data_IF_037075190403
#
_entry.id   IF_037075190403
#
_cell.length_a   1.000
_cell.length_b   1.000
_cell.length_c   1.000
_cell.angle_alpha   90.00
_cell.angle_beta   90.00
_cell.angle_gamma   90.00
#
_symmetry.space_group_name_H-M   'P 1'
#
loop_
_entity.id
_entity.type
_entity.pdbx_description
1 polymer ?
#
# COMPACT_ATOMS: atom_id res chain seq x y z
N UNK A 1 23.79 -7.52 -0.34
CA UNK A 1 22.97 -6.44 -0.43
C UNK A 1 21.62 -7.30 -0.89
N UNK A 2 20.57 -7.03 -1.00
CA UNK A 2 19.65 -7.81 -1.17
C UNK A 2 18.50 -6.39 -1.29
N UNK A 3 18.72 -6.18 -2.65
CA UNK A 3 17.99 -5.00 -3.69
C UNK A 3 17.06 -5.51 -3.91
N UNK A 4 15.85 -5.63 -4.56
CA UNK A 4 14.59 -6.08 -4.52
C UNK A 4 14.80 -5.21 -5.98
N UNK A 5 14.40 -5.54 -7.14
CA UNK A 5 14.20 -4.79 -8.71
C UNK A 5 12.69 -5.28 -9.20
N UNK A 6 12.18 -4.28 -9.68
CA UNK A 6 10.97 -4.37 -10.62
C UNK A 6 11.11 -5.65 -11.40
N UNK A 7 10.04 -6.11 -12.53
CA UNK A 7 10.68 -6.86 -13.23
C UNK A 7 10.46 -5.58 -14.76
N UNK A 8 11.40 -5.73 -15.77
CA UNK A 8 11.59 -5.15 -16.61
C UNK A 8 11.01 -4.62 -17.95
N UNK A 9 10.54 -4.10 -18.37
CA UNK A 9 9.65 -3.54 -19.24
C UNK A 9 10.34 -4.17 -21.08
N UNK A 10 10.09 -4.95 -21.08
CA UNK A 10 10.43 -5.82 -22.28
C UNK A 10 9.48 -6.41 -23.25
N UNK A 11 8.50 -5.39 -23.82
CA UNK A 11 7.48 -5.34 -25.20
C UNK A 11 7.66 -6.39 -26.38
N UNK A 12 7.13 -7.30 -26.46
CA UNK A 12 7.65 -7.96 -27.92
C UNK A 12 7.56 -7.17 -28.90
N UNK A 13 8.17 -7.97 -30.07
CA UNK A 13 8.46 -6.97 -31.38
C UNK A 13 7.07 -7.07 -31.94
N UNK A 14 6.49 -8.14 -32.48
CA UNK A 14 4.97 -8.15 -32.66
C UNK A 14 3.59 -8.32 -31.68
N UNK A 15 2.72 -7.59 -32.55
CA UNK A 15 1.34 -7.49 -31.81
C UNK A 15 0.81 -8.86 -32.00
N UNK A 16 0.07 -9.23 -30.45
CA UNK A 16 -0.01 -10.83 -30.75
C UNK A 16 -1.64 -10.36 -29.82
N UNK A 17 -2.53 -11.02 -29.57
CA UNK A 17 -3.60 -11.64 -29.03
C UNK A 17 -3.24 -12.18 -27.58
N UNK A 18 -3.88 -11.37 -26.89
CA UNK A 18 -3.85 -11.91 -25.46
C UNK A 18 -4.52 -12.48 -24.79
N UNK A 19 -4.35 -13.99 -23.86
CA UNK A 19 -5.76 -14.21 -23.41
C UNK A 19 -5.65 -13.54 -22.16
N UNK A 20 -7.40 -13.45 -22.12
CA UNK A 20 -7.60 -13.07 -21.24
C UNK A 20 -7.65 -13.04 -19.38
N UNK A 21 -7.84 -12.19 -18.84
CA UNK A 21 -7.12 -12.55 -17.14
C UNK A 21 -7.75 -13.86 -16.85
N UNK A 22 -7.40 -14.95 -16.24
CA UNK A 22 -7.72 -16.43 -15.46
C UNK A 22 -7.26 -16.33 -14.60
N UNK A 23 -6.56 -15.99 -13.59
CA UNK A 23 -5.51 -16.02 -12.38
C UNK A 23 -6.62 -15.85 -10.91
N UNK A 24 -6.27 -16.22 -10.12
CA UNK A 24 -6.14 -15.80 -8.48
C UNK A 24 -5.47 -14.92 -8.32
N UNK A 25 -5.49 -13.47 -8.13
CA UNK A 25 -4.38 -12.47 -7.56
C UNK A 25 -5.05 -12.07 -6.23
N UNK A 26 -4.26 -11.89 -5.23
CA UNK A 26 -4.31 -11.53 -3.78
C UNK A 26 -4.11 -9.66 -3.84
N UNK A 27 -4.99 -9.58 -3.14
CA UNK A 27 -5.59 -7.95 -2.94
C UNK A 27 -4.10 -7.05 -2.18
N UNK A 28 -3.38 -7.86 -1.29
CA UNK A 28 -2.24 -7.67 -0.22
C UNK A 28 -1.20 -8.95 -0.53
N UNK A 29 -0.31 -9.17 -1.15
CA UNK A 29 0.73 -10.39 -1.20
C UNK A 29 1.48 -9.96 0.24
N UNK A 30 1.79 -8.87 0.46
CA UNK A 30 2.75 -8.89 1.74
C UNK A 30 2.01 -9.75 3.15
N UNK A 31 0.14 -9.18 3.45
CA UNK A 31 -0.29 -9.77 4.40
C UNK A 31 -0.75 -10.89 3.84
N UNK A 32 -0.62 -11.41 2.87
CA UNK A 32 -1.46 -12.71 2.83
C UNK A 32 0.01 -13.92 2.79
N UNK A 33 0.94 -13.35 2.57
CA UNK A 33 2.53 -14.10 3.01
C UNK A 33 2.43 -14.03 4.74
N UNK A 34 2.37 -12.91 5.00
CA UNK A 34 2.52 -12.68 6.39
C UNK A 34 1.75 -11.81 7.60
N UNK A 35 0.24 -12.76 7.52
CA UNK A 35 -0.37 -12.35 8.09
C UNK A 35 -0.48 -11.22 9.56
N UNK A 36 0.20 -11.86 10.21
CA UNK A 36 0.89 -11.40 11.51
C UNK A 36 1.50 -9.58 11.15
N UNK A 37 2.01 -9.93 10.18
CA UNK A 37 3.10 -8.79 10.45
C UNK A 37 3.57 -8.46 9.15
N UNK A 38 2.22 -7.86 8.54
CA UNK A 38 2.33 -7.19 6.87
C UNK A 38 3.80 -6.31 6.27
N UNK A 39 4.35 -5.91 7.54
CA UNK A 39 5.40 -4.85 7.56
C UNK A 39 6.70 -5.46 7.50
N UNK A 40 6.67 -6.72 7.59
CA UNK A 40 7.89 -6.93 8.56
C UNK A 40 9.13 -7.64 7.17
N UNK A 41 8.77 -7.43 6.12
CA UNK A 41 9.65 -7.58 4.70
C UNK A 41 9.71 -6.42 4.74
N UNK A 42 9.16 -5.28 4.91
CA UNK A 42 9.65 -3.93 4.20
C UNK A 42 10.61 -3.52 5.48
N UNK A 43 10.48 -3.59 6.26
CA UNK A 43 11.41 -2.72 7.41
C UNK A 43 12.96 -3.63 7.67
N UNK A 44 12.73 -5.09 7.35
CA UNK A 44 13.64 -5.60 7.27
C UNK A 44 14.54 -5.17 6.21
N UNK A 45 13.94 -5.25 4.49
CA UNK A 45 14.52 -4.84 3.88
C UNK A 45 15.44 -3.46 4.10
N UNK A 46 14.26 -2.19 4.57
CA UNK A 46 15.31 -0.92 5.09
C UNK A 46 16.05 -1.63 5.74
N UNK A 47 15.96 -2.54 7.14
CA UNK A 47 17.46 -2.58 8.14
C UNK A 47 18.89 -3.01 7.13
N UNK A 48 18.27 -3.57 5.82
CA UNK A 48 19.56 -4.08 5.60
C UNK A 48 19.79 -3.49 4.14
N UNK A 49 18.83 -2.87 3.68
CA UNK A 49 20.08 -1.79 2.59
C UNK A 49 19.95 -0.43 3.35
N UNK A 50 19.77 0.41 4.62
CA UNK A 50 19.77 1.00 5.00
C UNK A 50 19.89 0.94 6.39
N UNK A 51 21.13 0.90 6.50
CA UNK A 51 21.20 -0.13 8.37
C UNK A 51 20.99 1.62 9.22
N UNK A 52 21.64 2.71 8.59
CA UNK A 52 21.57 3.72 9.84
C UNK A 52 20.24 4.77 9.47
N UNK A 53 19.01 4.12 8.09
CA UNK A 53 17.94 4.97 8.20
C UNK A 53 17.23 4.57 9.63
N UNK A 54 17.10 6.27 10.18
CA UNK A 54 16.32 6.10 11.62
C UNK A 54 15.11 6.36 11.35
N UNK A 55 14.82 4.43 11.51
CA UNK A 55 13.03 4.38 11.45
C UNK A 55 12.58 4.88 12.86
N UNK A 56 13.03 5.64 14.12
CA UNK A 56 12.05 6.48 15.02
C UNK A 56 11.94 7.90 14.72
N UNK A 57 12.65 8.20 13.52
CA UNK A 57 12.75 9.67 13.00
C UNK A 57 11.04 9.29 11.50
N UNK A 58 9.99 8.80 12.15
CA UNK A 58 9.39 8.65 11.18
C UNK A 58 7.97 8.84 12.04
N UNK A 59 6.91 10.06 11.47
CA UNK A 59 5.96 10.38 12.24
C UNK A 59 4.61 9.32 11.58
N UNK A 60 4.61 8.92 10.23
CA UNK A 60 4.09 8.03 9.86
C UNK A 60 4.02 6.70 8.89
N UNK A 61 3.53 5.84 9.34
CA UNK A 61 3.85 4.62 8.48
C UNK A 61 2.76 4.12 7.99
N UNK A 62 2.49 4.26 6.09
CA UNK A 62 1.27 4.19 5.73
C UNK A 62 1.13 3.34 4.24
N UNK A 63 0.64 2.67 3.67
CA UNK A 63 0.16 2.35 2.42
C UNK A 63 -0.36 3.71 1.31
N UNK A 64 -0.28 3.05 -0.02
CA UNK A 64 -0.41 3.93 -0.81
C UNK A 64 -1.62 3.42 -0.97
N UNK A 65 -2.39 2.55 -0.48
CA UNK A 65 -4.10 2.42 -0.81
C UNK A 65 -4.98 3.17 0.48
N UNK A 66 -4.08 2.89 1.52
CA UNK A 66 -4.73 3.97 2.89
C UNK A 66 -4.82 4.83 2.52
N UNK A 67 -3.30 5.30 2.26
CA UNK A 67 -3.67 7.09 2.15
C UNK A 67 -4.73 7.40 0.98
N UNK A 68 -4.57 6.81 -0.64
CA UNK A 68 -5.89 6.89 -1.40
C UNK A 68 -6.88 7.13 -0.83
N UNK A 69 -7.96 6.25 0.08
CA UNK A 69 -8.83 6.27 0.44
C UNK A 69 -8.81 7.38 1.38
N UNK A 70 -8.11 7.42 2.36
CA UNK A 70 -8.15 9.17 2.84
C UNK A 70 -8.00 9.94 2.01
N UNK A 71 -7.66 10.19 0.77
CA UNK A 71 -7.50 11.33 0.04
C UNK A 71 -8.58 11.39 -0.26
N UNK A 72 -9.53 10.30 -0.92
CA UNK A 72 -10.63 10.01 -1.65
C UNK A 72 -12.17 10.72 -0.74
N UNK A 73 -11.69 10.24 0.83
CA UNK A 73 -12.37 10.77 1.98
C UNK A 73 -12.27 12.43 1.58
N UNK A 74 -11.02 13.00 2.30
CA UNK A 74 -10.94 14.62 1.85
C UNK A 74 -11.48 15.26 0.71
N UNK A 75 -11.65 14.28 -0.63
CA UNK A 75 -12.11 14.90 -1.64
C UNK A 75 -14.46 14.42 -1.73
N UNK A 76 -14.46 14.24 -0.78
CA UNK A 76 -15.63 13.80 -0.78
C UNK A 76 -16.20 12.77 -1.85
N UNK A 77 -15.64 11.51 -1.44
CA UNK A 77 -15.91 10.33 -2.65
C UNK A 77 -16.84 9.27 -2.04
N UNK A 78 -17.46 9.04 -2.37
CA UNK A 78 -18.41 7.73 -1.50
C UNK A 78 -17.60 6.17 -1.86
N UNK A 79 -16.82 6.09 -0.31
CA UNK A 79 -16.04 4.83 -0.32
C UNK A 79 -15.68 3.87 1.10
N UNK A 80 -16.28 3.14 1.22
CA UNK A 80 -15.96 2.21 2.44
C UNK A 80 -14.60 1.78 2.28
N UNK A 81 -14.47 1.69 3.34
CA UNK A 81 -12.93 1.41 3.96
C UNK A 81 -12.57 1.58 5.44
N UNK A 82 -11.48 0.69 5.73
CA UNK A 82 -11.17 0.36 7.53
C UNK A 82 -9.98 0.47 7.29
N UNK A 83 -9.11 0.53 8.39
CA UNK A 83 -7.49 0.10 8.98
C UNK A 83 -7.27 0.61 10.22
N UNK A 84 -6.39 -0.13 10.69
CA UNK A 84 -5.81 -0.10 12.29
C UNK A 84 -5.04 1.13 12.23
N UNK A 85 -5.05 2.11 13.29
CA UNK A 85 -3.61 2.89 13.92
C UNK A 85 -3.27 2.21 15.09
N UNK A 86 -1.91 1.89 15.03
CA UNK A 86 -0.83 1.40 15.99
C UNK A 86 0.13 2.71 16.15
N UNK A 87 0.67 2.85 17.51
CA UNK A 87 1.75 3.85 18.11
C UNK A 87 2.60 2.77 18.34
N UNK A 88 4.04 3.05 17.32
CA UNK A 88 5.41 2.39 18.11
C UNK A 88 6.28 3.27 18.17
N UNK A 89 6.76 3.67 19.58
CA UNK A 89 7.72 4.92 19.75
C UNK A 89 6.72 6.47 19.50
N UNK A 90 7.27 6.97 18.76
CA UNK A 90 6.66 8.39 18.39
C UNK A 90 6.11 8.04 16.94
N UNK A 91 6.41 7.21 16.40
CA UNK A 91 5.66 6.47 15.38
C UNK A 91 4.00 5.65 15.21
N UNK A 92 3.40 6.36 14.11
CA UNK A 92 1.84 5.89 14.00
C UNK A 92 1.76 5.13 12.49
N UNK A 93 1.46 4.02 13.01
CA UNK A 93 1.33 3.20 11.45
C UNK A 93 -0.29 2.77 11.16
N UNK A 94 -0.34 2.71 10.21
CA UNK A 94 -1.97 2.87 9.31
C UNK A 94 -1.88 1.47 8.90
N UNK A 95 -2.56 0.47 9.49
CA UNK A 95 -2.34 -1.02 8.89
C UNK A 95 -3.75 -1.46 8.17
N UNK A 96 -3.54 -1.45 7.44
CA UNK A 96 -4.83 -2.26 6.39
C UNK A 96 -5.73 -3.31 6.86
N UNK A 97 -6.87 -3.06 7.01
CA UNK A 97 -7.47 -4.44 7.54
C UNK A 97 -8.67 -4.75 6.42
N UNK A 98 -7.93 -5.36 5.83
CA UNK A 98 -9.07 -6.68 5.14
C UNK A 98 -9.98 -7.70 5.82
N UNK A 99 -10.73 -7.78 5.24
CA UNK A 99 -11.78 -9.09 5.93
C UNK A 99 -10.88 -10.41 5.90
N UNK A 100 -9.86 -10.43 4.94
CA UNK A 100 -9.25 -11.65 5.09
C UNK A 100 -7.36 -11.34 4.35
N UNK A 101 -6.74 -12.23 4.77
CA UNK A 101 -4.84 -11.11 4.38
C UNK A 101 -5.21 -12.03 2.65
N UNK A 102 -5.91 -13.06 3.00
CA UNK A 102 -5.81 -13.96 1.06
C UNK A 102 -7.10 -13.46 -0.07
N UNK A 103 -7.93 -12.64 0.94
CA UNK A 103 -8.58 -11.80 0.29
C UNK A 103 -8.41 -11.41 -1.32
N UNK A 104 -8.81 -12.50 -3.11
CA UNK A 104 -8.83 -12.11 -3.69
C UNK A 104 -9.50 -11.05 -4.42
N UNK A 105 -9.17 -10.81 -5.50
CA UNK A 105 -9.83 -9.29 -6.39
C UNK A 105 -10.83 -10.36 -7.12
N UNK A 106 -12.52 -10.21 -6.29
CA UNK A 106 -13.07 -10.51 -7.46
C UNK A 106 -13.38 -10.66 -8.66
N UNK A 107 -13.90 -11.28 -9.28
CA UNK A 107 -14.24 -11.00 -10.92
C UNK A 107 -13.92 -10.45 -11.86
N UNK A 108 -12.26 -10.92 -11.42
CA UNK A 108 -11.22 -10.37 -12.58
C UNK A 108 -11.53 -11.11 -13.96
N UNK A 109 -11.34 -9.40 -14.33
CA UNK A 109 -11.93 -9.36 -16.28
C UNK A 109 -10.38 -8.31 -16.80
N UNK A 110 -10.53 -8.54 -17.73
CA UNK A 110 -9.28 -7.55 -18.61
C UNK A 110 -8.50 -8.59 -19.01
N UNK A 111 -7.98 -7.74 -19.04
CA UNK A 111 -6.19 -8.35 -19.91
C UNK A 111 -4.47 -7.89 -19.42
N UNK A 112 -4.69 -6.92 -17.85
CA UNK A 112 -4.27 -6.26 -17.53
C UNK A 112 -2.74 -7.11 -16.88
N UNK A 113 -3.34 -8.36 -16.09
CA UNK A 113 -1.62 -8.90 -15.72
C UNK A 113 -1.21 -9.95 -16.68
N UNK A 114 -1.98 -10.85 -17.46
CA UNK A 114 -1.55 -11.06 -18.98
C UNK A 114 -0.66 -10.33 -19.82
N UNK A 115 -1.02 -9.03 -19.74
CA UNK A 115 -0.09 -7.85 -20.62
C UNK A 115 1.24 -7.60 -19.65
N UNK A 116 0.94 -7.85 -17.90
CA UNK A 116 2.62 -7.54 -17.49
C UNK A 116 3.52 -8.90 -17.36
N UNK A 117 2.45 -9.81 -17.48
CA UNK A 117 3.45 -11.13 -17.71
C UNK A 117 4.16 -11.36 -19.36
N UNK A 118 2.94 -10.78 -20.13
CA UNK A 118 3.78 -10.70 -21.43
C UNK A 118 4.85 -9.66 -21.78
N UNK A 119 4.83 -8.39 -21.33
CA UNK A 119 5.26 -7.67 -21.95
C UNK A 119 6.01 -7.69 -20.74
N UNK A 120 6.69 -7.72 -19.44
CA UNK A 120 7.52 -7.71 -18.59
C UNK A 120 8.40 -8.81 -17.94
N UNK A 121 9.38 -8.64 -17.94
CA UNK A 121 10.78 -10.15 -17.38
C UNK A 121 11.19 -10.08 -16.26
N UNK A 122 11.48 -10.59 -14.96
CA UNK A 122 12.09 -11.12 -13.78
C UNK A 122 13.49 -10.89 -14.53
N UNK A 123 14.21 -10.41 -13.71
CA UNK A 123 16.19 -10.82 -14.31
C UNK A 123 16.55 -11.80 -13.48
N UNK A 124 17.50 -13.08 -14.29
CA UNK A 124 17.57 -14.24 -13.77
C UNK A 124 17.70 -14.72 -12.20
N UNK A 125 18.17 -13.18 -11.83
CA UNK A 125 18.30 -13.59 -9.52
C UNK A 125 16.91 -13.47 -9.32
N UNK A 126 15.79 -13.05 -9.65
CA UNK A 126 14.46 -12.83 -9.47
C UNK A 126 13.61 -13.91 -10.70
N UNK A 127 14.03 -14.42 -11.18
CA UNK A 127 13.07 -15.48 -11.84
C UNK A 127 11.90 -16.02 -10.45
N UNK A 128 10.77 -16.02 -10.64
CA UNK A 128 9.70 -16.75 -9.45
C UNK A 128 9.06 -15.78 -8.75
N UNK A 129 9.55 -14.13 -8.36
CA UNK A 129 9.11 -13.17 -7.82
C UNK A 129 7.69 -12.86 -8.48
N UNK A 130 6.72 -12.66 -7.30
CA UNK A 130 5.64 -12.26 -7.96
C UNK A 130 5.27 -10.80 -7.93
N UNK A 131 5.85 -10.37 -7.52
CA UNK A 131 5.55 -8.48 -6.57
C UNK A 131 7.23 -8.17 -6.49
N UNK A 132 7.16 -6.57 -6.75
CA UNK A 132 7.86 -5.92 -6.24
C UNK A 132 7.22 -4.61 -5.53
N UNK A 133 8.26 -4.38 -4.52
CA UNK A 133 7.47 -3.19 -3.56
C UNK A 133 8.26 -1.69 -3.22
N UNK A 134 8.02 -0.99 -3.46
CA UNK A 134 8.55 0.52 -3.29
C UNK A 134 8.36 1.01 -1.78
N UNK A 135 9.42 1.28 -1.03
CA UNK A 135 9.18 2.16 -0.04
C UNK A 135 9.56 3.51 -0.43
N UNK A 136 8.70 4.42 0.04
CA UNK A 136 8.95 6.31 -0.72
C UNK A 136 9.12 6.91 1.07
N UNK A 137 9.68 7.86 1.35
CA UNK A 137 10.27 8.30 2.11
C UNK A 137 9.42 9.87 1.72
N UNK A 138 8.39 10.13 2.34
CA UNK A 138 7.84 11.56 1.30
C UNK A 138 7.90 12.58 2.23
N UNK A 139 8.95 13.43 2.63
CA UNK A 139 9.12 14.48 3.27
C UNK A 139 7.99 15.27 3.14
N UNK A 140 7.13 15.95 3.98
CA UNK A 140 6.11 17.33 3.65
C UNK A 140 7.14 18.23 3.94
N UNK A 141 7.52 18.64 3.03
CA UNK A 141 9.03 20.22 3.30
C UNK A 141 9.05 21.29 4.60
N UNK A 142 9.93 20.27 5.40
CA UNK A 142 10.35 21.12 6.54
C UNK A 142 11.47 20.22 6.28
N UNK A 143 12.67 21.14 6.36
CA UNK A 143 14.18 20.20 6.18
C UNK A 143 14.81 18.80 6.33
N UNK A 144 15.18 18.32 6.17
CA UNK A 144 16.53 18.36 5.04
C UNK A 144 17.50 17.02 5.70
N UNK A 145 18.04 16.26 5.39
CA UNK A 145 18.54 14.99 4.46
C UNK A 145 19.95 14.23 4.85
N UNK A 146 20.18 13.27 5.31
CA UNK A 146 21.60 13.04 5.59
C UNK A 146 21.61 11.37 5.55
N UNK A 147 22.42 10.76 5.25
CA UNK A 147 23.19 9.41 4.77
C UNK A 147 24.77 8.89 4.89
N UNK A 148 25.05 7.30 5.18
CA UNK A 148 25.49 6.86 6.00
C UNK A 148 26.59 5.74 6.37
N UNK A 149 26.64 4.66 7.52
CA UNK A 149 27.18 3.55 7.55
C UNK A 149 27.06 2.42 8.44
N UNK A 150 27.13 1.23 8.75
CA UNK A 150 25.96 -0.06 9.14
C UNK A 150 26.62 -0.87 10.31
N UNK A 151 25.39 -1.97 10.67
CA UNK A 151 25.84 -3.11 11.49
C UNK A 151 24.20 -3.98 11.17
N UNK A 152 24.27 -5.39 11.07
CA UNK A 152 23.49 -6.30 11.19
C UNK A 152 22.70 -7.23 12.16
N UNK A 153 21.12 -8.12 11.70
CA UNK A 153 20.80 -9.22 12.69
C UNK A 153 19.57 -9.78 12.21
N UNK A 154 19.68 -10.72 12.63
CA UNK A 154 18.62 -12.02 12.07
C UNK A 154 17.65 -12.19 11.94
N UNK A 155 16.28 -12.90 11.97
CA UNK A 155 15.22 -13.03 11.84
C UNK A 155 13.93 -14.15 10.73
N UNK A 156 13.14 -15.43 11.15
CA UNK A 156 13.17 -16.44 9.75
C UNK A 156 11.72 -15.72 9.17
N UNK A 157 12.37 -14.71 8.29
CA UNK A 157 11.79 -15.31 6.81
C UNK A 157 12.77 -15.64 5.49
N UNK A 158 12.59 -16.00 4.87
CA UNK A 158 13.35 -16.81 4.00
C UNK A 158 13.91 -16.04 2.98
N UNK A 159 14.67 -15.18 3.21
CA UNK A 159 14.99 -13.72 2.68
C UNK A 159 16.43 -14.34 1.51
N UNK A 160 15.88 -13.79 -0.14
CA UNK A 160 16.98 -14.29 -0.79
C UNK A 160 17.78 -13.01 -1.31
N UNK A 161 19.02 -13.06 -1.90
CA UNK A 161 19.44 -11.65 -1.93
C UNK A 161 19.43 -11.59 -3.21
N UNK A 162 19.13 -10.95 -4.42
CA UNK A 162 19.23 -10.40 -5.33
C UNK A 162 18.79 -9.22 -6.41
N UNK A 163 18.70 -8.47 -7.75
CA UNK A 163 18.55 -7.46 -7.82
C UNK A 163 19.41 -5.93 -7.59
N UNK A 164 19.35 -5.12 -8.01
CA UNK A 164 20.32 -4.25 -7.66
C UNK A 164 19.30 -2.90 -8.02
N UNK A 165 19.93 -1.56 -7.13
CA UNK A 165 19.46 -0.21 -7.05
C UNK A 165 19.02 0.10 -8.75
N UNK A 166 17.76 0.58 -8.32
CA UNK A 166 17.05 1.13 -9.56
C UNK A 166 16.63 2.49 -9.21
N UNK A 167 16.74 3.80 -10.09
CA UNK A 167 16.43 5.10 -10.58
C UNK A 167 15.13 5.26 -10.36
N UNK A 168 14.64 5.89 -9.43
CA UNK A 168 13.20 6.19 -9.43
C UNK A 168 12.61 6.74 -10.67
N UNK A 169 13.48 7.39 -11.51
CA UNK A 169 13.47 8.06 -12.41
C UNK A 169 12.95 7.22 -13.73
N UNK A 170 13.45 5.60 -13.30
CA UNK A 170 13.32 4.98 -14.59
C UNK A 170 11.71 4.06 -14.64
N UNK A 171 10.99 4.35 -13.09
CA UNK A 171 9.80 3.95 -13.05
C UNK A 171 8.96 3.68 -13.71
N UNK A 172 8.14 2.89 -14.34
CA UNK A 172 7.11 3.48 -14.80
C UNK A 172 5.43 2.79 -14.29
N UNK A 173 4.64 3.19 -14.19
CA UNK A 173 3.14 2.51 -14.02
C UNK A 173 2.73 2.57 -15.32
N UNK A 174 1.98 0.90 -15.37
CA UNK A 174 1.66 0.08 -16.43
C UNK A 174 -0.20 0.17 -16.25
N UNK A 175 -0.57 0.86 -17.22
CA UNK A 175 -2.24 0.49 -17.42
C UNK A 175 -2.50 -0.04 -18.59
N UNK A 176 -3.56 -1.06 -18.07
CA UNK A 176 -4.15 -1.20 -19.66
C UNK A 176 -5.79 -0.70 -19.69
N UNK A 177 -6.41 -0.68 -21.04
CA UNK A 177 -7.43 -0.09 -21.27
C UNK A 177 -7.94 -0.58 -22.39
N UNK A 178 -9.70 -0.86 -22.54
CA UNK A 178 -10.32 -1.53 -24.03
C UNK A 178 -10.47 -0.55 -24.53
N UNK A 179 -10.00 -0.87 -25.82
CA UNK A 179 -10.53 0.57 -27.32
C UNK A 179 -12.26 0.98 -26.88
N UNK A 180 -12.75 -0.19 -26.34
CA UNK A 180 -14.39 0.07 -26.63
C UNK A 180 -15.10 0.27 -24.93
N UNK A 181 -15.78 0.89 -24.75
CA UNK A 181 -16.57 1.16 -23.69
C UNK A 181 -18.21 0.65 -24.19
N UNK A 182 -17.84 -0.71 -23.07
CA UNK A 182 -19.21 -1.66 -23.09
C UNK A 182 -20.64 -1.03 -22.80
N UNK A 183 -20.40 -0.06 -21.73
CA UNK A 183 -21.66 0.65 -21.61
C UNK A 183 -22.05 1.60 -22.48
N UNK A 184 -21.11 2.83 -22.55
CA UNK A 184 -21.55 4.08 -23.25
C UNK A 184 -21.60 3.03 -24.72
N UNK A 185 -20.95 2.71 -25.07
CA UNK A 185 -20.57 2.33 -26.65
C UNK A 185 -20.09 3.39 -27.73
N UNK A 186 -19.09 3.55 -26.50
CA UNK A 186 -18.45 4.35 -27.15
C UNK A 186 -16.82 3.98 -27.49
N UNK A 187 -16.55 4.44 -28.30
CA UNK A 187 -14.96 3.89 -29.09
C UNK A 187 -13.97 5.24 -28.84
N UNK A 188 -12.77 4.41 -28.41
CA UNK A 188 -11.47 5.38 -27.61
C UNK A 188 -11.66 5.78 -26.73
N UNK A 189 -12.63 5.70 -25.49
CA UNK A 189 -12.77 5.74 -24.09
C UNK A 189 -10.77 5.84 -23.60
N UNK A 190 -10.51 6.96 -23.04
CA UNK A 190 -9.30 7.52 -22.40
C UNK A 190 -9.31 6.99 -21.15
N UNK A 191 -8.05 6.76 -20.49
CA UNK A 191 -7.88 6.62 -19.05
C UNK A 191 -8.43 8.06 -18.39
N UNK A 192 -9.20 7.63 -17.41
CA UNK A 192 -9.52 8.31 -16.41
C UNK A 192 -7.91 8.96 -15.80
N UNK A 193 -7.42 10.45 -15.76
CA UNK A 193 -6.47 10.72 -14.91
C UNK A 193 -6.92 11.02 -13.80
N UNK A 194 -8.06 11.98 -13.27
CA UNK A 194 -8.72 12.11 -12.14
C UNK A 194 -8.06 10.89 -10.83
N UNK A 195 -8.49 9.85 -11.10
CA UNK A 195 -7.92 9.15 -9.88
C UNK A 195 -6.06 8.42 -10.19
N UNK A 196 -5.76 8.45 -11.36
CA UNK A 196 -4.26 8.48 -11.86
C UNK A 196 -3.48 9.53 -11.18
N UNK A 197 -3.53 10.44 -12.09
CA UNK A 197 -2.64 11.52 -11.38
C UNK A 197 -2.11 11.63 -9.95
N UNK A 198 -3.01 11.64 -8.72
CA UNK A 198 -2.86 11.03 -7.47
C UNK A 198 -1.84 9.97 -6.89
N UNK A 199 -2.10 9.31 -8.01
CA UNK A 199 -1.49 7.99 -7.68
C UNK A 199 -0.27 7.90 -8.04
N UNK A 200 -0.08 8.32 -9.16
CA UNK A 200 1.70 8.59 -9.57
C UNK A 200 2.33 9.91 -9.09
N UNK A 201 1.76 10.68 -8.01
CA UNK A 201 1.81 11.88 -7.25
C UNK A 201 2.57 11.18 -6.05
N UNK A 202 1.55 10.28 -5.49
CA UNK A 202 1.89 9.71 -3.99
C UNK A 202 3.14 8.57 -4.60
N UNK A 203 3.18 8.08 -5.23
CA UNK A 203 4.20 6.91 -5.82
C UNK A 203 5.42 7.41 -6.14
N UNK A 204 5.31 8.70 -6.56
CA UNK A 204 6.62 9.29 -7.14
C UNK A 204 6.77 9.06 -8.46
N UNK A 205 6.02 8.53 -9.62
CA UNK A 205 6.56 7.76 -10.53
C UNK A 205 6.14 8.54 -11.71
N UNK A 206 7.74 9.06 -12.69
CA UNK A 206 6.72 10.34 -13.68
C UNK A 206 6.50 9.70 -14.91
N UNK A 207 6.27 8.46 -15.52
CA UNK A 207 5.80 7.92 -16.33
C UNK A 207 4.55 6.49 -16.29
N UNK A 208 4.22 6.86 -17.28
CA UNK A 208 2.62 6.18 -17.35
C UNK A 208 2.76 5.71 -18.62
N UNK A 209 2.56 4.14 -18.89
CA UNK A 209 2.36 3.59 -19.80
C UNK A 209 1.24 3.20 -20.06
N UNK A 210 0.04 3.46 -20.91
CA UNK A 210 -1.46 2.87 -21.11
C UNK A 210 -1.37 2.36 -22.64
N UNK A 211 -1.55 1.27 -22.22
CA UNK A 211 -1.58 0.16 -23.16
C UNK A 211 -3.20 -0.16 -23.68
N UNK A 212 -3.65 0.32 -25.21
CA UNK A 212 -5.05 -0.02 -25.33
C UNK A 212 -5.24 -1.26 -26.18
N UNK A 213 -6.54 -1.58 -25.85
CA UNK A 213 -6.53 -3.11 -26.55
C UNK A 213 -8.01 -3.00 -27.15
N UNK A 214 -8.21 -3.96 -28.43
CA UNK A 214 -9.18 -4.53 -28.53
C UNK A 214 -9.61 -6.14 -28.25
N UNK A 215 -10.22 -6.62 -27.43
CA UNK A 215 -10.37 -7.99 -27.05
C UNK A 215 -8.87 -8.71 -26.23
N UNK A 216 -8.32 -7.81 -26.23
CA UNK A 216 -6.26 -8.31 -25.97
C UNK A 216 -5.52 -8.18 -26.95
N UNK A 217 -5.62 -7.46 -28.03
CA UNK A 217 -4.83 -7.38 -28.66
C UNK A 217 -4.56 -5.83 -28.67
N UNK A 218 -3.14 -5.48 -28.01
CA UNK A 218 -2.87 -4.21 -27.71
C UNK A 218 -1.99 -3.91 -29.29
N UNK A 219 -2.48 -2.81 -29.81
CA UNK A 219 -2.43 -1.88 -30.62
C UNK A 219 -1.66 -0.47 -30.80
N UNK A 220 -1.89 -0.19 -29.50
CA UNK A 220 -2.02 1.66 -29.03
C UNK A 220 -1.29 1.57 -27.72
N UNK A 221 0.18 1.61 -27.75
CA UNK A 221 0.81 1.57 -26.22
C UNK A 221 1.98 3.48 -26.16
N UNK A 222 0.76 3.85 -25.46
CA UNK A 222 0.99 5.10 -25.03
C UNK A 222 2.50 5.53 -24.29
N UNK A 223 3.49 5.79 -24.14
CA UNK A 223 4.33 6.13 -23.05
C UNK A 223 4.08 7.81 -22.81
N UNK A 224 4.02 7.68 -21.64
CA UNK A 224 3.85 9.30 -21.43
C UNK A 224 4.75 9.59 -19.77
N UNK A 225 5.30 10.36 -20.40
CA UNK A 225 5.54 11.77 -19.31
C UNK A 225 4.64 12.86 -18.30
N UNK A 226 4.58 12.58 -17.04
CA UNK A 226 3.67 12.89 -16.12
C UNK A 226 4.24 13.74 -15.58
N UNK A 227 5.59 14.10 -15.41
CA UNK A 227 6.25 15.15 -14.48
C UNK A 227 5.61 16.41 -14.30
N UNK A 228 5.01 16.84 -15.50
CA UNK A 228 4.84 18.15 -15.61
C UNK A 228 3.66 17.95 -15.19
N UNK A 229 2.42 17.09 -15.47
CA UNK A 229 1.15 16.64 -14.73
C UNK A 229 0.94 16.85 -13.88
N UNK A 230 1.86 16.19 -12.91
CA UNK A 230 1.61 15.66 -11.31
C UNK A 230 2.03 17.07 -10.57
N UNK A 231 3.30 17.39 -11.46
CA UNK A 231 3.49 19.03 -10.50
C UNK A 231 2.47 20.08 -10.90
N UNK A 232 1.83 20.09 -11.87
CA UNK A 232 0.44 20.94 -12.16
C UNK A 232 -0.47 20.41 -11.28
N UNK A 233 -0.87 19.28 -11.26
CA UNK A 233 -1.83 18.61 -10.50
C UNK A 233 -1.82 18.93 -8.71
N UNK A 234 -0.03 18.99 -8.41
CA UNK A 234 0.02 19.38 -6.41
C UNK A 234 -0.47 20.41 -6.63
N UNK A 235 0.09 21.82 -7.65
CA UNK A 235 -0.11 23.19 -7.41
C UNK A 235 -2.03 23.40 -7.05
N UNK A 236 -2.71 23.02 -7.88
CA UNK A 236 -4.26 22.89 -8.52
C UNK A 236 -4.82 22.44 -7.17
N UNK A 237 -4.25 21.41 -6.74
CA UNK A 237 -4.71 20.96 -5.30
C UNK A 237 -4.20 20.92 -3.78
N UNK A 238 -3.88 21.98 -3.70
CA UNK A 238 -3.27 22.86 -2.66
C UNK A 238 -5.03 22.25 -1.28
N UNK A 239 -5.85 22.29 -1.82
CA UNK A 239 -6.84 23.17 -0.51
C UNK A 239 -6.95 21.52 -0.18
N UNK A 240 -6.92 20.17 -1.60
CA UNK A 240 -7.32 19.14 -1.09
C UNK A 240 -6.11 18.23 -0.19
N UNK A 241 -4.97 18.62 -0.44
CA UNK A 241 -3.41 18.53 0.31
C UNK A 241 -3.98 18.75 1.73
N UNK A 242 -4.45 20.04 1.70
CA UNK A 242 -4.20 20.58 3.14
C UNK A 242 -5.36 19.56 4.17
N UNK A 243 -6.59 20.09 3.57
CA UNK A 243 -7.36 18.83 3.83
C UNK A 243 -6.67 16.94 4.33
N UNK A 244 -6.34 16.86 3.11
CA UNK A 244 -5.48 15.49 3.61
C UNK A 244 -4.59 15.50 4.59
N UNK A 245 -3.79 16.49 4.91
CA UNK A 245 -2.80 16.62 6.06
C UNK A 245 -3.73 16.92 7.23
N UNK A 246 -4.62 17.80 7.56
CA UNK A 246 -5.28 17.59 8.29
C UNK A 246 -5.99 16.69 9.24
N UNK A 247 -6.58 15.75 8.33
CA UNK A 247 -6.91 14.01 8.55
C UNK A 247 -6.01 13.85 9.27
N UNK A 248 -4.95 13.82 8.00
CA UNK A 248 -3.84 12.49 9.00
C UNK A 248 -2.99 13.02 10.46
N UNK A 249 -3.07 14.38 10.32
CA UNK A 249 -2.49 14.98 11.93
C UNK A 249 -3.69 14.76 12.59
N UNK A 250 -4.79 14.87 13.12
CA UNK A 250 -6.04 14.24 13.69
C UNK A 250 -5.75 12.87 14.20
N UNK A 251 -5.90 12.11 12.75
CA UNK A 251 -5.94 10.56 13.34
C UNK A 251 -4.43 10.15 14.06
N UNK A 252 -3.34 11.11 13.75
CA UNK A 252 -1.96 10.61 14.65
C UNK A 252 -2.15 11.10 16.02
N UNK A 253 -3.11 12.46 16.28
CA UNK A 253 -3.32 12.89 17.57
C UNK A 253 -4.01 11.83 18.50
N UNK A 254 -5.19 11.54 17.47
CA UNK A 254 -6.26 10.53 18.17
C UNK A 254 -5.40 9.24 18.68
N UNK A 255 -4.64 8.39 17.95
CA UNK A 255 -3.39 7.36 17.97
C UNK A 255 -2.34 8.00 19.41
N UNK A 256 -1.70 9.05 19.33
CA UNK A 256 -0.83 8.97 20.32
C UNK A 256 -1.50 9.31 21.66
N UNK A 257 -2.59 9.61 21.85
CA UNK A 257 -3.45 9.97 23.16
C UNK A 257 -4.26 9.09 23.48
N UNK A 258 -3.81 7.90 22.90
CA UNK A 258 -4.84 6.33 22.93
C UNK A 258 -4.20 5.09 23.30
N UNK A 259 -4.48 4.84 24.31
CA UNK A 259 -3.65 4.02 25.07
C UNK A 259 -4.11 2.45 25.09
N UNK A 260 -4.81 2.56 23.69
CA UNK A 260 -5.40 1.43 22.61
C UNK A 260 -5.10 1.29 21.03
N UNK A 261 -4.66 0.45 20.69
CA UNK A 261 -5.01 0.35 18.83
C UNK A 261 -6.35 0.92 18.58
N UNK A 262 -6.53 1.61 17.69
CA UNK A 262 -7.75 2.09 16.92
C UNK A 262 -8.07 1.58 15.42
N UNK A 263 -9.77 1.36 15.17
CA UNK A 263 -9.79 1.25 14.13
C UNK A 263 -10.46 2.50 13.76
N UNK A 264 -10.01 2.85 12.57
CA UNK A 264 -10.94 3.83 11.55
C UNK A 264 -11.57 3.57 10.43
N UNK A 265 -12.71 3.71 10.20
CA UNK A 265 -13.65 3.14 9.45
C UNK A 265 -14.55 4.34 8.51
N UNK A 266 -15.13 3.63 7.63
CA UNK A 266 -16.12 4.57 7.14
C UNK A 266 -17.16 3.85 6.48
N UNK A 267 -18.15 4.35 6.44
CA UNK A 267 -19.24 3.70 5.52
C UNK A 267 -19.53 4.21 4.48
N UNK A 268 -19.45 3.92 3.14
CA UNK A 268 -20.00 4.96 2.30
C UNK A 268 -19.52 6.67 1.84
N UNK A 269 -20.36 7.14 2.16
CA UNK A 269 -20.90 8.70 2.28
C UNK A 269 -20.59 8.75 3.58
N UNK A 270 -20.82 8.33 4.91
CA UNK A 270 -20.59 8.25 6.13
C UNK A 270 -19.10 8.84 6.86
N UNK A 271 -19.30 9.90 7.97
CA UNK A 271 -18.03 10.14 8.75
C UNK A 271 -17.32 9.16 9.04
N UNK A 272 -15.96 9.53 9.11
CA UNK A 272 -14.84 8.87 9.84
C UNK A 272 -15.47 8.79 11.00
N UNK A 273 -15.52 7.25 11.42
CA UNK A 273 -15.78 6.42 12.75
C UNK A 273 -14.13 6.47 13.59
N UNK A 274 -13.97 6.61 14.58
CA UNK A 274 -12.70 6.23 15.26
C UNK A 274 -13.44 5.23 16.15
N UNK A 275 -12.85 3.94 16.26
CA UNK A 275 -13.31 3.35 17.46
C UNK A 275 -11.98 1.90 18.08
N UNK A 276 -12.25 1.69 19.14
CA UNK A 276 -11.27 0.32 19.76
C UNK A 276 -11.02 -0.32 18.92
N UNK A 277 -9.91 -0.83 18.79
CA UNK A 277 -9.77 -2.28 18.14
C UNK A 277 -10.75 -3.74 18.84
N UNK A 278 -11.23 -4.59 17.98
CA UNK A 278 -12.49 -5.61 18.69
C UNK A 278 -11.54 -6.89 17.84
N UNK A 279 -11.52 -7.98 18.57
CA UNK A 279 -11.03 -8.87 17.65
C UNK A 279 -10.11 -9.09 17.28
N UNK A 280 -9.56 -10.09 16.27
CA UNK A 280 -8.21 -10.26 15.85
C UNK A 280 -8.35 -8.82 14.37
N UNK A 281 -7.01 -8.45 15.00
CA UNK A 281 -6.25 -7.12 13.83
C UNK A 281 -4.60 -7.17 14.05
N UNK A 282 -4.39 -6.47 12.29
CA UNK A 282 -3.03 -7.31 12.56
C UNK A 282 -2.29 -6.13 13.17
N UNK A 283 -0.62 -6.48 13.21
CA UNK A 283 -0.09 -5.77 14.12
C UNK A 283 1.23 -5.26 13.41
N UNK A 284 1.31 -3.71 13.69
CA UNK A 284 2.53 -3.29 12.93
C UNK A 284 3.91 -3.94 12.26
N UNK A 285 4.25 -4.34 13.64
CA UNK A 285 5.83 -4.87 13.59
C UNK A 285 6.07 -6.18 14.82
N UNK A 286 6.78 -7.21 14.47
CA UNK A 286 6.69 -7.95 15.79
C UNK A 286 7.59 -7.42 16.55
N UNK A 287 7.55 -8.50 17.73
CA UNK A 287 8.18 -8.16 19.01
C UNK A 287 9.72 -7.39 18.86
N UNK A 288 10.10 -8.33 18.44
CA UNK A 288 11.53 -8.09 17.71
C UNK A 288 12.27 -6.90 17.36
N UNK A 289 11.32 -6.54 15.65
CA UNK A 289 11.27 -5.23 15.48
C UNK A 289 10.73 -4.06 16.20
N UNK A 290 9.63 -4.42 17.09
CA UNK A 290 9.21 -3.00 17.71
C UNK A 290 10.19 -2.74 18.41
N UNK A 291 10.71 -3.80 19.77
CA UNK A 291 12.40 -3.04 20.33
C UNK A 291 13.15 -2.57 19.93
N UNK A 292 13.19 -2.92 18.37
CA UNK A 292 14.57 -2.10 18.33
C UNK A 292 14.25 -0.54 17.78
N UNK A 293 12.83 -0.51 17.07
CA UNK A 293 12.21 0.77 17.34
C UNK A 293 11.54 1.47 18.11
N UNK A 294 11.95 1.25 19.70
CA UNK A 294 11.65 2.00 20.97
C UNK A 294 12.98 1.79 21.74
N UNK A 295 13.92 1.92 21.17
CA UNK A 295 15.24 1.09 22.02
C UNK A 295 16.22 2.55 21.96
N UNK A 296 15.27 3.86 22.21
CA UNK A 296 16.48 5.20 22.55
C UNK A 296 16.05 5.51 23.83
N UNK A 297 14.72 5.29 24.77
CA UNK A 297 14.82 5.65 25.85
C UNK A 297 15.30 4.90 27.13
N UNK A 298 15.70 3.24 26.83
CA UNK A 298 15.88 2.87 28.07
C UNK A 298 17.27 2.61 28.77
N UNK A 299 18.20 4.20 28.79
CA UNK A 299 19.23 3.74 29.58
C UNK A 299 19.19 5.13 30.31
N UNK A 300 18.10 5.58 31.09
CA UNK A 300 17.37 6.38 31.89
C UNK A 300 16.25 5.96 32.94
N UNK A 301 16.57 4.83 33.46
CA UNK A 301 15.78 4.28 34.89
C UNK A 301 15.74 3.04 35.15
N UNK A 302 16.90 2.47 35.66
CA UNK A 302 17.04 1.96 36.32
C UNK A 302 16.28 1.72 37.96
N UNK A 303 15.15 2.10 38.14
CA UNK A 303 14.06 1.91 39.74
C UNK A 303 13.36 0.05 39.73
N UNK A 304 14.32 -0.48 40.42
CA UNK A 304 13.83 -1.63 41.03
C UNK A 304 12.62 -0.94 42.00
N UNK A 305 11.59 -1.62 41.50
CA UNK A 305 10.50 -2.05 42.56
C UNK A 305 9.51 -3.30 42.51
N UNK A 306 9.34 -4.23 42.94
CA UNK A 306 8.82 -5.38 42.46
C UNK A 306 7.51 -5.08 44.11
N UNK A 307 6.17 -5.55 43.23
CA UNK A 307 5.29 -6.21 44.28
C UNK A 307 3.98 -6.49 43.48
N UNK A 308 3.37 -8.07 43.47
CA UNK A 308 2.45 -8.81 43.93
C UNK A 308 0.87 -8.59 42.68
N UNK A 309 0.60 -10.23 42.14
CA UNK A 309 -0.40 -10.23 41.86
C UNK A 309 -2.05 -9.90 42.80
N UNK A 310 -2.77 -9.88 41.93
CA UNK A 310 -4.23 -10.13 42.37
C UNK A 310 -4.91 -10.94 40.87
N UNK A 311 -5.76 -11.94 41.40
CA UNK A 311 -6.47 -12.50 40.27
C UNK A 311 -8.18 -11.67 40.78
N UNK A 312 -8.32 -11.65 39.71
CA UNK A 312 -9.92 -12.25 39.39
C UNK A 312 -10.59 -12.11 38.11
N UNK A 313 -11.34 -13.64 38.05
CA UNK A 313 -12.32 -14.44 37.25
C UNK A 313 -13.34 -14.02 37.31
N UNK A 314 -14.06 -13.53 35.81
CA UNK A 314 -15.52 -14.14 36.20
C UNK A 314 -15.94 -14.35 34.53
N UNK A 315 -16.77 -15.03 34.76
CA UNK A 315 -17.22 -15.75 32.96
C UNK A 315 -18.79 -15.58 32.94
N UNK A 316 -18.99 -15.72 31.28
CA UNK A 316 -20.28 -15.91 30.67
C UNK A 316 -20.95 -14.45 29.52
N UNK A 317 -21.70 -14.70 28.98
CA UNK A 317 -21.94 -15.33 28.00
C UNK A 317 -22.51 -15.38 26.64
N UNK A 318 -22.78 -16.37 25.41
CA UNK A 318 -23.09 -16.08 24.22
C UNK A 318 -24.15 -15.48 23.99
N UNK A 319 -23.96 -14.77 22.92
CA UNK A 319 -25.11 -13.90 22.11
C UNK A 319 -25.00 -13.69 20.31
N UNK A 320 -25.72 -14.67 19.61
CA UNK A 320 -25.60 -15.08 18.13
C UNK A 320 -26.61 -13.75 17.77
N UNK A 321 -26.33 -13.16 16.37
CA UNK A 321 -27.57 -12.89 15.69
C UNK A 321 -26.18 -12.62 14.14
N UNK A 322 -26.66 -13.02 13.30
CA UNK A 322 -27.52 -13.48 11.41
C UNK A 322 -26.52 -12.12 11.03
N UNK A 323 -26.43 -12.92 10.39
CA UNK A 323 -26.11 -11.83 8.98
C UNK A 323 -26.98 -11.33 7.98
N UNK A 324 -26.78 -10.22 7.66
CA UNK A 324 -28.07 -9.92 6.10
C UNK A 324 -27.21 -9.54 4.94
N UNK A 325 -27.20 -10.76 3.63
CA UNK A 325 -26.46 -10.01 2.79
C UNK A 325 -27.49 -8.81 2.03
N UNK A 326 -26.98 -8.19 1.90
CA UNK A 326 -27.27 -7.29 0.79
C UNK A 326 -25.95 -6.64 -0.30
N UNK A 327 -26.22 -7.05 -1.78
CA UNK A 327 -25.73 -6.72 -3.00
C UNK A 327 -25.02 -5.34 -3.09
N UNK A 328 -24.08 -5.35 -3.44
CA UNK A 328 -22.92 -4.59 -3.82
C UNK A 328 -23.54 -4.09 -4.71
N UNK A 329 -24.08 -3.50 -5.27
CA UNK A 329 -23.88 -2.46 -6.86
C UNK A 329 -22.57 -2.41 -7.40
N UNK A 330 -22.00 -3.18 -8.55
CA UNK A 330 -20.71 -3.90 -9.21
C UNK A 330 -20.31 -1.99 -10.22
N UNK A 331 -19.78 -1.34 -9.79
CA UNK A 331 -19.41 -0.28 -10.86
C UNK A 331 -18.12 -1.50 -11.87
N UNK A 332 -18.59 -1.37 -12.58
CA UNK A 332 -18.11 -2.40 -13.99
C UNK A 332 -16.55 -1.45 -14.66
N UNK A 333 -16.02 -1.37 -13.42
CA UNK A 333 -14.55 -0.86 -13.34
C UNK A 333 -13.87 -1.79 -14.07
N UNK A 334 -13.09 -1.95 -15.72
CA UNK A 334 -12.23 -3.07 -16.32
C UNK A 334 -11.17 -2.68 -14.84
N UNK A 335 -10.54 -3.59 -14.35
CA UNK A 335 -9.65 -4.06 -13.42
C UNK A 335 -8.65 -3.80 -14.01
N UNK A 336 -7.75 -2.37 -14.17
CA UNK A 336 -6.54 -2.54 -14.64
C UNK A 336 -5.69 -3.22 -13.51
N UNK A 337 -5.00 -3.65 -14.03
CA UNK A 337 -3.65 -4.81 -13.16
C UNK A 337 -2.90 -3.10 -12.68
N UNK A 338 -2.69 -3.00 -11.76
CA UNK A 338 -1.61 -2.33 -11.31
C UNK A 338 -0.68 -2.41 -10.74
N UNK A 339 0.66 -2.35 -10.81
CA UNK A 339 1.93 -2.62 -10.50
C UNK A 339 2.29 -1.53 -9.94
N UNK A 340 1.74 -1.23 -8.72
CA UNK A 340 2.08 0.12 -8.09
C UNK A 340 1.82 -0.18 -6.77
N UNK A 341 2.21 -0.96 -6.07
CA UNK A 341 2.25 -0.82 -4.56
C UNK A 341 3.80 -1.06 -4.28
#
# INVERSE_FOLDING_TARGET
>A
MSLGEPPVWTPPTEDRQLQADCGKYLRDPNAARYPAYPWEAAFTAIEKQYPEYDLANTDIVTCSSTLSNLKRFARGVDKSFRFVLETVGDTVFFIRRENSPTNLIPDIRGYGHTFLDEYTIWRPGLAGSESHQRIIHLVSKLGEDHTPEPAQSSGDLKFREGGRSISQSTIIDIKTRSMFDFQTRTVRKEIDMTDLTPRLWVSQIPTLVVAYHDWGLFTDIRVQDMREQITQWERDKQELLKRLAWVLHELVQYAKSSMTRLEVCRTDSGPLQIRRVIGDAPVALSPGLKARWTEEDDLESSGDESFSSHDDSFSGTHGDAHLSERRFNHDLEDYTASSSE
#
